data_IF_256135088554
#
_entry.id   IF_256135088554
#
_cell.length_a   1.000
_cell.length_b   1.000
_cell.length_c   1.000
_cell.angle_alpha   90.00
_cell.angle_beta   90.00
_cell.angle_gamma   90.00
#
_symmetry.space_group_name_H-M   'P 1'
#
loop_
_entity.id
_entity.type
_entity.pdbx_description
1 polymer ?
#
# COMPACT_ATOMS: atom_id res chain seq x y z
N UNK A 1 21.98 66.55 2.83
CA UNK A 1 23.86 66.15 3.91
C UNK A 1 23.46 66.67 4.74
N UNK A 2 23.37 66.22 6.03
CA UNK A 2 22.89 66.86 7.50
C UNK A 2 23.28 65.75 8.24
N UNK A 3 24.84 66.13 9.10
CA UNK A 3 24.97 66.60 9.94
C UNK A 3 24.72 65.72 11.21
N UNK A 4 26.19 65.70 11.86
CA UNK A 4 26.03 65.07 13.35
C UNK A 4 25.83 66.02 14.23
N UNK A 5 25.08 65.42 15.58
CA UNK A 5 26.33 65.28 16.74
C UNK A 5 25.83 63.88 17.26
N UNK A 6 26.10 63.69 19.15
CA UNK A 6 27.81 63.87 19.34
C UNK A 6 27.88 62.78 20.65
N UNK A 7 28.62 62.08 20.88
CA UNK A 7 29.21 61.71 22.55
C UNK A 7 28.50 62.17 23.70
N UNK A 8 28.18 60.65 24.48
CA UNK A 8 28.58 60.91 25.97
C UNK A 8 28.39 59.72 26.80
N UNK A 9 29.07 59.36 27.73
CA UNK A 9 28.81 58.20 28.55
C UNK A 9 28.81 58.90 30.43
N UNK A 10 28.91 58.20 31.52
CA UNK A 10 27.78 57.09 32.04
C UNK A 10 27.62 57.90 33.08
N UNK A 11 26.27 57.04 34.14
CA UNK A 11 26.32 57.30 35.83
C UNK A 11 25.35 55.87 36.00
N UNK A 12 25.72 55.07 37.15
CA UNK A 12 25.44 54.33 37.59
C UNK A 12 23.70 54.40 38.53
N UNK A 13 23.23 52.83 38.35
CA UNK A 13 21.93 52.55 39.54
C UNK A 13 21.54 51.46 39.32
N UNK A 14 22.22 50.39 40.29
CA UNK A 14 21.71 49.52 41.40
C UNK A 14 20.73 49.46 42.08
N UNK A 15 19.43 48.53 41.28
CA UNK A 15 18.30 48.41 42.68
C UNK A 15 17.46 47.02 41.72
N UNK A 16 17.61 46.48 42.91
CA UNK A 16 16.89 44.85 42.65
C UNK A 16 15.49 44.83 43.40
N UNK A 17 14.69 44.08 42.70
CA UNK A 17 13.35 43.34 43.48
C UNK A 17 13.40 42.20 44.11
N UNK A 18 13.24 41.61 45.29
CA UNK A 18 12.67 41.16 46.08
C UNK A 18 11.79 39.80 45.20
N UNK A 19 12.88 38.81 45.97
CA UNK A 19 12.20 37.34 46.23
C UNK A 19 10.21 37.27 46.73
N UNK A 20 9.94 36.67 46.22
CA UNK A 20 8.40 35.87 47.15
C UNK A 20 8.71 34.37 46.82
N UNK A 21 8.55 34.10 48.61
CA UNK A 21 8.72 32.72 48.68
C UNK A 21 7.47 31.77 47.99
N UNK A 22 7.61 30.77 47.36
CA UNK A 22 6.39 29.61 47.39
C UNK A 22 7.22 28.41 47.38
N UNK A 23 6.25 27.53 48.64
CA UNK A 23 7.20 26.64 48.95
C UNK A 23 7.04 25.18 48.19
N UNK A 24 8.49 24.87 48.20
CA UNK A 24 8.04 23.21 48.12
C UNK A 24 7.07 22.27 48.71
N UNK A 25 6.25 21.46 48.14
CA UNK A 25 5.79 20.15 48.63
C UNK A 25 6.18 18.94 47.82
N UNK A 26 7.26 18.27 49.09
CA UNK A 26 7.98 16.74 48.05
C UNK A 26 7.11 15.54 48.33
N UNK A 27 6.76 14.87 47.53
CA UNK A 27 6.33 13.50 47.50
C UNK A 27 7.14 13.12 46.54
N UNK A 28 7.81 12.27 47.10
CA UNK A 28 8.52 11.12 47.20
C UNK A 28 7.86 10.27 47.51
N UNK A 29 7.24 8.75 46.16
CA UNK A 29 6.59 7.73 46.64
C UNK A 29 7.54 6.72 45.69
N UNK A 30 8.51 5.96 46.54
CA UNK A 30 9.12 4.69 45.80
C UNK A 30 7.97 3.98 45.33
N UNK A 31 8.45 3.15 44.30
CA UNK A 31 8.62 1.11 44.63
C UNK A 31 7.59 0.82 44.10
N UNK A 32 7.42 0.16 42.46
CA UNK A 32 7.39 -1.32 42.71
C UNK A 32 7.58 -1.73 41.21
N UNK A 33 8.52 -2.42 40.45
CA UNK A 33 9.14 -3.03 38.87
C UNK A 33 8.25 -4.72 39.37
N UNK A 34 7.24 -4.65 38.43
CA UNK A 34 7.15 -6.20 38.08
C UNK A 34 6.91 -6.20 36.44
N UNK A 35 7.92 -6.51 36.60
CA UNK A 35 7.72 -7.67 34.87
C UNK A 35 7.08 -8.48 35.48
N UNK A 36 5.82 -8.30 34.16
CA UNK A 36 4.84 -9.12 33.72
C UNK A 36 5.51 -9.55 32.65
N UNK A 37 5.48 -11.38 32.43
CA UNK A 37 6.27 -11.63 31.72
C UNK A 37 5.04 -12.40 30.15
N UNK A 38 5.26 -12.54 29.24
CA UNK A 38 5.23 -13.40 28.28
C UNK A 38 3.52 -14.27 28.55
N UNK A 39 2.81 -13.13 27.41
CA UNK A 39 1.35 -13.81 27.52
C UNK A 39 1.01 -14.64 25.81
N UNK A 40 1.82 -15.81 26.07
CA UNK A 40 2.12 -16.41 24.67
C UNK A 40 0.66 -17.50 25.05
N UNK A 41 -0.35 -17.21 24.19
CA UNK A 41 -1.87 -17.59 23.95
C UNK A 41 -1.59 -19.42 23.37
N UNK A 42 -0.94 -20.35 23.94
CA UNK A 42 -0.75 -21.73 23.47
C UNK A 42 -2.28 -22.49 23.62
N UNK A 43 -3.33 -22.16 22.44
CA UNK A 43 -4.46 -22.97 22.35
C UNK A 43 -3.89 -25.06 22.33
N UNK A 44 -3.69 -25.46 23.70
CA UNK A 44 -3.74 -26.74 23.95
C UNK A 44 -4.72 -27.59 23.88
N UNK A 45 -4.29 -27.95 22.30
CA UNK A 45 -5.63 -28.80 22.13
C UNK A 45 -5.40 -30.79 22.43
N UNK A 46 -5.67 -30.86 23.52
CA UNK A 46 -5.62 -32.38 23.79
C UNK A 46 -5.37 -33.18 22.67
N UNK A 47 -4.32 -33.99 23.01
CA UNK A 47 -3.94 -35.41 22.32
C UNK A 47 -4.78 -36.88 22.84
N UNK A 48 -5.78 -36.85 22.26
CA UNK A 48 -6.77 -38.18 22.16
C UNK A 48 -6.25 -39.14 20.70
N UNK A 49 -5.07 -40.11 21.06
CA UNK A 49 -4.66 -41.21 20.09
C UNK A 49 -5.08 -42.01 20.18
N UNK A 50 -6.33 -42.38 19.15
CA UNK A 50 -7.71 -43.28 18.76
C UNK A 50 -7.47 -43.68 17.01
N UNK A 51 -6.21 -44.29 16.32
CA UNK A 51 -6.40 -44.04 14.73
C UNK A 51 -7.74 -44.63 14.63
N UNK A 52 -8.07 -43.83 13.14
CA UNK A 52 -8.75 -44.38 11.86
C UNK A 52 -8.40 -43.51 10.54
N UNK A 53 -8.48 -43.90 9.79
CA UNK A 53 -8.53 -43.91 8.03
C UNK A 53 -9.73 -43.07 7.48
N UNK A 54 -9.70 -41.69 7.37
CA UNK A 54 -10.78 -41.23 7.03
C UNK A 54 -10.14 -39.96 6.28
N UNK A 55 -10.44 -39.90 4.76
CA UNK A 55 -9.83 -38.65 4.18
C UNK A 55 -10.94 -37.63 4.78
N UNK A 56 -10.24 -36.72 4.42
CA UNK A 56 -10.92 -35.24 4.92
C UNK A 56 -11.73 -34.72 3.99
N UNK A 57 -12.51 -34.00 3.59
CA UNK A 57 -13.47 -33.34 2.27
C UNK A 57 -12.48 -32.06 2.43
N UNK A 58 -12.02 -31.37 1.37
CA UNK A 58 -11.81 -29.93 1.06
C UNK A 58 -13.23 -29.49 1.27
N UNK A 59 -13.20 -28.44 2.06
CA UNK A 59 -14.57 -27.48 1.86
C UNK A 59 -14.81 -27.15 0.48
N UNK A 60 -16.10 -26.84 -0.36
CA UNK A 60 -16.56 -26.67 -1.28
C UNK A 60 -16.40 -24.95 -1.61
N UNK A 61 -15.88 -24.64 -2.64
CA UNK A 61 -16.23 -23.30 -2.54
C UNK A 61 -17.69 -22.49 -3.02
N UNK A 62 -18.47 -21.66 -2.25
CA UNK A 62 -19.38 -21.78 -2.09
C UNK A 62 -19.60 -20.13 -3.26
N UNK A 63 -20.40 -20.56 -4.47
CA UNK A 63 -20.56 -19.09 -5.62
C UNK A 63 -21.72 -18.99 -5.40
N UNK A 64 -21.14 -17.26 -4.66
CA UNK A 64 -22.87 -16.28 -4.88
C UNK A 64 -22.14 -15.31 -5.07
N UNK A 65 -22.74 -14.37 -6.38
CA UNK A 65 -22.86 -13.04 -6.40
C UNK A 65 -23.52 -12.12 -6.08
N UNK A 66 -23.11 -11.12 -5.68
CA UNK A 66 -24.26 -10.52 -4.52
C UNK A 66 -22.93 -9.85 -3.15
N UNK A 67 -22.82 -8.26 -3.09
CA UNK A 67 -21.83 -8.22 -2.10
C UNK A 67 -22.85 -7.76 -0.84
N UNK A 68 -22.84 -8.48 0.30
CA UNK A 68 -23.54 -8.58 1.63
C UNK A 68 -22.88 -7.45 2.67
N UNK A 69 -24.08 -6.36 3.26
CA UNK A 69 -23.35 -5.55 3.72
C UNK A 69 -22.72 -6.09 5.01
N UNK A 70 -21.00 -6.05 4.66
CA UNK A 70 -20.26 -6.43 5.88
C UNK A 70 -19.05 -7.69 5.15
N UNK A 71 -19.10 -7.89 3.61
CA UNK A 71 -18.64 -7.95 2.62
C UNK A 71 -17.65 -7.46 2.17
N UNK A 72 -16.40 -7.29 2.27
CA UNK A 72 -15.24 -5.83 1.79
C UNK A 72 -15.69 -5.91 0.11
N UNK A 73 -15.04 -4.85 -0.28
CA UNK A 73 -15.32 -4.66 -1.88
C UNK A 73 -14.49 -5.76 -2.78
N UNK A 74 -14.75 -6.02 -3.59
CA UNK A 74 -14.14 -6.59 -4.44
C UNK A 74 -12.81 -6.87 -4.94
N UNK A 75 -11.54 -7.31 -4.65
CA UNK A 75 -10.61 -6.94 -5.00
C UNK A 75 -9.31 -5.68 -4.41
N UNK A 76 -10.15 -4.90 -3.65
CA UNK A 76 -9.89 -4.26 -2.61
C UNK A 76 -9.80 -4.61 -1.09
N UNK A 77 -10.80 -5.18 -0.15
CA UNK A 77 -10.67 -5.83 0.64
C UNK A 77 -11.26 -7.09 0.70
N UNK A 78 -11.70 -7.66 -0.17
CA UNK A 78 -12.38 -8.72 -0.22
C UNK A 78 -11.90 -9.67 -1.59
N UNK A 79 -11.15 -10.65 -1.71
CA UNK A 79 -10.85 -11.68 -0.69
C UNK A 79 -9.72 -10.94 0.76
N UNK A 80 -10.01 -11.34 1.67
CA UNK A 80 -8.90 -10.60 3.00
C UNK A 80 -7.42 -11.04 2.54
N UNK A 81 -6.96 -12.60 1.92
CA UNK A 81 -6.27 -12.69 1.27
C UNK A 81 -6.14 -12.88 -0.54
N UNK A 82 -5.52 -11.67 -0.82
CA UNK A 82 -5.17 -11.34 -2.30
C UNK A 82 -5.05 -12.52 -3.08
N UNK A 83 -5.92 -12.74 -4.38
CA UNK A 83 -5.34 -14.25 -4.75
C UNK A 83 -4.40 -13.81 -5.46
N UNK A 84 -3.87 -15.30 -6.20
CA UNK A 84 -2.73 -15.60 -6.56
C UNK A 84 -2.56 -14.68 -7.85
N UNK A 85 -3.21 -14.22 -8.47
CA UNK A 85 -3.00 -14.08 -10.25
C UNK A 85 -3.82 -12.44 -10.31
N UNK A 86 -3.04 -11.67 -11.37
CA UNK A 86 -4.04 -10.50 -11.55
C UNK A 86 -3.45 -10.08 -13.18
N UNK A 87 -4.36 -9.47 -13.94
CA UNK A 87 -4.26 -8.94 -14.59
C UNK A 87 -5.25 -7.52 -14.64
N UNK A 88 -4.22 -6.56 -14.89
CA UNK A 88 -4.92 -4.91 -14.52
C UNK A 88 -4.50 -4.46 -15.93
N UNK A 89 -5.79 -4.11 -16.64
CA UNK A 89 -5.57 -3.22 -18.16
C UNK A 89 -5.82 -1.98 -18.17
N UNK A 90 -5.11 -1.16 -18.18
CA UNK A 90 -5.84 0.45 -18.70
C UNK A 90 -6.04 0.50 -20.21
N UNK A 91 -7.56 0.79 -20.15
CA UNK A 91 -8.02 1.00 -21.77
C UNK A 91 -8.27 2.38 -21.97
N UNK A 92 -8.31 2.78 -23.32
CA UNK A 92 -8.91 4.12 -23.58
C UNK A 92 -10.24 3.74 -24.58
N UNK A 93 -10.91 4.47 -24.14
CA UNK A 93 -12.49 4.70 -24.66
C UNK A 93 -12.33 5.61 -26.42
N UNK A 94 -12.61 5.40 -26.76
CA UNK A 94 -13.53 5.91 -28.25
C UNK A 94 -14.24 6.97 -28.73
N UNK A 95 -15.19 6.79 -27.41
CA UNK A 95 -15.72 8.12 -27.12
C UNK A 95 -15.81 8.19 -25.43
N UNK A 96 -14.88 9.77 -25.10
CA UNK A 96 -14.49 9.89 -23.90
C UNK A 96 -15.60 10.33 -22.86
N UNK A 97 -16.42 10.96 -23.18
CA UNK A 97 -17.70 11.77 -22.35
C UNK A 97 -17.81 11.18 -21.51
N UNK A 98 -17.95 11.91 -19.49
CA UNK A 98 -18.49 11.29 -18.70
C UNK A 98 -19.40 10.61 -18.58
N UNK A 99 -20.49 10.40 -19.35
CA UNK A 99 -21.80 9.24 -19.25
C UNK A 99 -21.11 8.08 -20.11
N UNK A 100 -20.43 8.50 -21.31
CA UNK A 100 -20.09 6.77 -22.19
C UNK A 100 -19.25 6.41 -21.47
N UNK A 101 -18.04 6.91 -20.57
CA UNK A 101 -17.04 6.53 -19.67
C UNK A 101 -17.40 5.51 -18.74
N UNK A 102 -18.71 6.58 -18.18
CA UNK A 102 -19.73 5.78 -16.84
C UNK A 102 -20.42 4.11 -17.30
N UNK A 103 -21.20 4.54 -18.48
CA UNK A 103 -21.92 2.97 -18.92
C UNK A 103 -20.73 2.07 -19.31
N UNK A 104 -19.87 2.14 -19.82
CA UNK A 104 -18.57 1.75 -20.46
C UNK A 104 -18.17 0.59 -19.26
N UNK A 105 -17.76 1.72 -17.93
CA UNK A 105 -17.41 1.04 -16.76
C UNK A 105 -18.60 0.34 -15.80
N UNK A 106 -19.92 0.58 -15.84
CA UNK A 106 -20.83 -0.01 -15.36
C UNK A 106 -20.67 -1.04 -15.74
N UNK A 107 -20.93 -1.35 -17.13
CA UNK A 107 -20.77 -2.83 -18.16
C UNK A 107 -19.86 -4.08 -17.55
N UNK A 108 -18.94 -3.61 -17.24
CA UNK A 108 -17.98 -4.31 -16.93
C UNK A 108 -17.76 -4.93 -15.55
N UNK A 109 -18.28 -3.49 -14.81
CA UNK A 109 -18.06 -3.53 -13.36
C UNK A 109 -19.58 -5.01 -12.39
N UNK A 110 -20.46 -4.92 -13.58
CA UNK A 110 -22.06 -5.18 -13.44
C UNK A 110 -21.72 -6.74 -14.13
N UNK A 111 -20.68 -7.27 -14.71
CA UNK A 111 -20.85 -7.69 -15.88
C UNK A 111 -20.41 -9.73 -14.61
N UNK A 112 -21.52 -10.80 -15.22
CA UNK A 112 -20.38 -12.02 -14.31
C UNK A 112 -20.02 -12.86 -16.13
N UNK A 113 -18.83 -12.75 -15.75
CA UNK A 113 -17.94 -13.62 -16.28
C UNK A 113 -17.75 -14.92 -16.19
N UNK A 114 -18.06 -16.22 -17.29
CA UNK A 114 -17.75 -17.33 -16.51
C UNK A 114 -16.94 -17.49 -16.59
N UNK A 115 -16.20 -18.25 -15.37
CA UNK A 115 -15.27 -18.90 -15.19
C UNK A 115 -15.28 -20.59 -14.75
N UNK A 116 -13.68 -20.66 -15.03
CA UNK A 116 -13.59 -22.51 -14.49
C UNK A 116 -13.62 -22.29 -12.82
N UNK A 117 -14.20 -23.75 -12.47
CA UNK A 117 -14.74 -24.33 -11.17
C UNK A 117 -13.48 -24.15 -10.13
N UNK A 118 -11.80 -24.22 -11.03
CA UNK A 118 -10.44 -24.02 -9.70
C UNK A 118 -10.34 -22.15 -10.02
N UNK A 119 -11.20 -21.67 -10.72
CA UNK A 119 -10.88 -20.02 -10.46
C UNK A 119 -10.48 -19.47 -9.38
N UNK A 120 -10.96 -20.05 -8.47
CA UNK A 120 -11.50 -19.36 -7.01
C UNK A 120 -12.23 -18.26 -6.81
N UNK A 121 -12.15 -17.30 -5.55
CA UNK A 121 -12.87 -16.39 -5.84
C UNK A 121 -12.22 -14.86 -6.71
N UNK A 122 -13.37 -15.17 -7.78
CA UNK A 122 -12.58 -13.79 -9.28
C UNK A 122 -13.33 -12.67 -8.87
N UNK A 123 -11.96 -11.73 -8.73
CA UNK A 123 -13.41 -10.56 -8.25
C UNK A 123 -12.56 -9.35 -9.69
N UNK A 124 -13.56 -8.59 -9.74
CA UNK A 124 -13.43 -7.52 -10.75
C UNK A 124 -13.29 -5.75 -10.28
N UNK A 125 -12.39 -4.72 -10.30
CA UNK A 125 -12.59 -3.96 -9.85
C UNK A 125 -12.38 -2.90 -11.02
N UNK A 126 -13.37 -2.08 -11.09
CA UNK A 126 -13.34 -0.87 -12.47
C UNK A 126 -13.19 0.46 -11.76
N UNK A 127 -12.18 1.36 -12.32
CA UNK A 127 -11.49 2.29 -11.61
C UNK A 127 -11.78 4.05 -12.99
N UNK A 128 -12.58 4.91 -12.92
CA UNK A 128 -12.36 5.20 -13.94
C UNK A 128 -11.37 7.05 -13.45
N UNK A 129 -11.08 7.82 -14.77
CA UNK A 129 -10.19 8.34 -14.92
C UNK A 129 -9.98 9.57 -13.65
N UNK A 130 -9.36 10.66 -13.82
CA UNK A 130 -9.36 11.84 -12.71
C UNK A 130 -10.99 12.61 -13.09
N UNK A 131 -10.38 12.98 -14.41
CA UNK A 131 -11.35 13.86 -15.74
C UNK A 131 -12.49 13.23 -15.78
N UNK A 132 -12.93 12.25 -15.57
CA UNK A 132 -14.65 11.78 -15.98
C UNK A 132 -14.80 11.60 -14.43
N UNK A 133 -14.13 10.95 -13.60
CA UNK A 133 -14.76 11.28 -12.06
C UNK A 133 -15.04 12.16 -11.62
N UNK A 134 -14.31 13.08 -11.44
CA UNK A 134 -14.48 14.80 -11.09
C UNK A 134 -15.68 14.78 -11.89
N UNK A 135 -16.23 15.03 -13.28
CA UNK A 135 -17.19 15.16 -13.85
C UNK A 135 -18.56 14.76 -13.58
N UNK A 136 -18.59 13.11 -12.80
CA UNK A 136 -19.56 12.35 -12.57
C UNK A 136 -20.11 12.60 -10.86
N UNK A 137 -18.85 12.80 -10.61
CA UNK A 137 -19.12 13.32 -8.83
C UNK A 137 -18.26 13.81 -8.27
N UNK A 138 -18.92 15.20 -8.60
CA UNK A 138 -17.85 16.24 -8.12
C UNK A 138 -17.11 16.70 -6.63
N UNK A 139 -18.41 15.87 -5.75
CA UNK A 139 -18.17 15.92 -4.09
C UNK A 139 -16.78 14.28 -3.96
N UNK A 140 -17.74 13.21 -4.20
CA UNK A 140 -17.49 11.92 -3.90
C UNK A 140 -15.12 11.57 -4.80
N UNK A 141 -15.21 12.63 -5.96
CA UNK A 141 -13.98 12.22 -6.67
C UNK A 141 -13.33 13.72 -6.45
N UNK A 142 -13.67 14.94 -5.23
CA UNK A 142 -12.82 15.94 -5.31
C UNK A 142 -11.36 15.39 -5.41
N UNK A 143 -10.56 14.60 -4.73
CA UNK A 143 -9.37 14.38 -4.95
C UNK A 143 -8.76 13.66 -6.24
N UNK A 144 -9.21 13.33 -6.85
CA UNK A 144 -8.74 12.56 -8.42
C UNK A 144 -8.50 13.22 -8.74
N UNK A 145 -6.74 13.33 -9.01
CA UNK A 145 -5.76 13.42 -9.93
C UNK A 145 -4.60 12.79 -10.58
N UNK A 146 -3.83 12.98 -11.94
CA UNK A 146 -3.09 12.61 -12.54
C UNK A 146 -1.75 12.59 -11.30
N UNK A 147 -0.87 11.39 -11.36
CA UNK A 147 0.17 11.44 -10.41
C UNK A 147 0.80 12.23 -11.27
N UNK A 148 1.71 13.36 -10.64
CA UNK A 148 3.09 14.08 -11.29
C UNK A 148 4.21 12.62 -11.44
N UNK A 149 5.32 13.06 -12.25
CA UNK A 149 6.61 12.23 -12.76
C UNK A 149 7.32 12.15 -11.51
N UNK A 150 8.14 11.44 -11.54
CA UNK A 150 8.87 10.66 -10.12
C UNK A 150 10.32 10.44 -10.61
N UNK A 151 11.60 10.47 -10.10
CA UNK A 151 12.66 10.17 -10.73
C UNK A 151 12.98 8.62 -11.05
N UNK A 152 12.16 7.73 -10.84
CA UNK A 152 12.60 6.87 -11.26
C UNK A 152 11.26 6.28 -12.82
N UNK A 153 10.89 7.31 -13.31
CA UNK A 153 9.93 6.83 -14.39
C UNK A 153 11.16 7.27 -15.59
N UNK A 154 10.59 6.30 -16.47
CA UNK A 154 11.40 5.98 -18.13
C UNK A 154 10.49 7.07 -18.61
N UNK A 155 11.55 7.42 -19.72
CA UNK A 155 11.29 8.49 -20.94
C UNK A 155 9.87 8.81 -21.46
N UNK A 156 9.53 7.19 -21.76
CA UNK A 156 8.35 6.19 -22.75
C UNK A 156 7.19 6.03 -21.37
N UNK A 157 7.31 6.81 -20.26
CA UNK A 157 5.99 6.16 -18.93
C UNK A 157 4.85 6.22 -19.87
N UNK A 158 4.30 5.12 -19.74
CA UNK A 158 2.70 5.01 -20.01
C UNK A 158 2.02 5.07 -19.01
N UNK A 159 1.11 6.44 -18.86
CA UNK A 159 0.31 6.47 -17.99
C UNK A 159 -1.10 6.87 -18.58
N UNK A 160 -2.14 6.18 -17.17
CA UNK A 160 -3.12 6.86 -17.40
C UNK A 160 -4.01 5.83 -18.53
N UNK A 161 -5.39 6.70 -19.10
CA UNK A 161 -6.12 5.81 -19.75
C UNK A 161 -7.90 6.45 -19.02
N UNK A 162 -8.51 5.93 -19.58
CA UNK A 162 -9.91 6.42 -19.92
C UNK A 162 -10.69 5.36 -18.31
N UNK A 163 -10.39 4.04 -18.50
CA UNK A 163 -10.69 2.93 -17.73
C UNK A 163 -9.32 2.15 -17.05
N UNK A 164 -9.31 1.81 -16.09
CA UNK A 164 -8.50 0.84 -15.53
C UNK A 164 -9.61 -0.50 -14.61
N UNK A 165 -9.27 -1.63 -15.55
CA UNK A 165 -10.18 -3.03 -15.05
C UNK A 165 -8.33 -4.10 -14.47
N UNK A 166 -8.68 -4.06 -12.61
CA UNK A 166 -8.62 -4.87 -12.96
C UNK A 166 -9.45 -6.43 -12.20
N UNK A 167 -8.81 -7.78 -12.72
CA UNK A 167 -9.22 -9.01 -12.48
C UNK A 167 -7.99 -9.83 -11.61
N UNK A 168 -8.86 -9.85 -10.26
CA UNK A 168 -7.79 -11.01 -9.45
C UNK A 168 -8.71 -12.26 -9.37
N UNK A 169 -8.34 -13.60 -9.63
CA UNK A 169 -8.64 -14.58 -9.54
C UNK A 169 -7.19 -15.91 -9.44
N UNK A 170 -7.42 -17.43 -8.25
CA UNK A 170 -6.79 -17.88 -8.39
C UNK A 170 -5.57 -18.61 -9.05
N UNK A 171 -5.92 -18.63 -10.41
CA UNK A 171 -5.48 -19.05 -11.83
C UNK A 171 -5.51 -18.20 -12.64
N UNK A 172 -4.21 -18.22 -13.45
CA UNK A 172 -3.87 -17.23 -13.84
C UNK A 172 -5.00 -17.25 -16.00
N UNK A 173 -5.06 -18.81 -15.93
CA UNK A 173 -5.93 -19.45 -17.13
C UNK A 173 -7.16 -18.04 -16.79
N UNK A 174 -7.87 -18.42 -15.65
CA UNK A 174 -8.89 -17.63 -15.30
C UNK A 174 -8.98 -16.08 -15.05
N UNK A 175 -8.01 -15.20 -14.74
CA UNK A 175 -7.67 -13.88 -15.03
C UNK A 175 -7.56 -13.42 -16.61
N UNK A 176 -6.88 -14.62 -17.25
CA UNK A 176 -6.83 -14.29 -19.14
C UNK A 176 -8.69 -14.50 -19.62
N UNK A 177 -9.18 -15.44 -19.24
CA UNK A 177 -10.23 -15.44 -20.09
C UNK A 177 -11.17 -14.49 -19.59
N UNK A 178 -11.61 -14.30 -17.85
CA UNK A 178 -12.63 -13.56 -17.76
C UNK A 178 -11.80 -11.38 -18.24
N UNK A 179 -10.40 -11.24 -18.31
CA UNK A 179 -9.93 -9.93 -18.82
C UNK A 179 -10.43 -10.00 -20.17
N UNK A 180 -10.31 -11.37 -21.04
CA UNK A 180 -10.97 -10.90 -22.33
C UNK A 180 -12.74 -10.83 -22.34
N UNK A 181 -13.46 -11.21 -21.64
CA UNK A 181 -14.96 -11.44 -21.88
C UNK A 181 -15.32 -10.18 -21.51
N UNK A 182 -14.74 -9.55 -20.42
CA UNK A 182 -14.65 -8.08 -19.73
C UNK A 182 -14.38 -6.75 -21.23
N UNK A 183 -13.43 -7.10 -21.24
CA UNK A 183 -12.77 -6.08 -22.59
C UNK A 183 -13.87 -6.17 -23.87
N UNK A 184 -13.63 -7.55 -24.08
CA UNK A 184 -15.05 -7.73 -25.36
C UNK A 184 -16.67 -6.95 -24.98
N UNK A 185 -16.71 -6.51 -23.98
CA UNK A 185 -17.83 -5.70 -23.69
C UNK A 185 -17.97 -4.14 -24.12
N UNK A 186 -17.06 -3.65 -24.32
CA UNK A 186 -16.49 -2.62 -24.57
C UNK A 186 -15.77 -2.32 -25.76
N UNK A 187 -16.44 -2.76 -26.99
CA UNK A 187 -15.82 -2.80 -28.66
C UNK A 187 -14.91 -1.27 -29.13
N UNK A 188 -14.02 -1.56 -29.56
CA UNK A 188 -13.28 -0.37 -30.14
C UNK A 188 -12.87 0.42 -28.81
N UNK A 189 -12.36 -0.16 -27.75
CA UNK A 189 -11.55 0.42 -26.74
C UNK A 189 -10.14 -0.27 -27.17
N UNK A 190 -9.13 0.72 -26.87
CA UNK A 190 -7.64 0.63 -27.19
C UNK A 190 -6.88 0.27 -25.86
N UNK A 191 -6.04 -1.02 -25.50
CA UNK A 191 -5.34 -0.76 -24.23
C UNK A 191 -4.02 -0.34 -24.67
N UNK A 192 -4.12 0.62 -23.69
CA UNK A 192 -2.98 1.44 -23.08
C UNK A 192 -1.39 1.05 -22.53
N UNK A 193 -1.93 0.31 -21.30
CA UNK A 193 -0.90 -0.87 -21.21
C UNK A 193 -1.71 -1.85 -20.02
N UNK A 194 -1.01 -2.94 -19.77
CA UNK A 194 -1.53 -4.11 -19.28
C UNK A 194 -0.26 -4.32 -18.00
N UNK A 195 -0.12 -5.49 -17.30
CA UNK A 195 0.35 -6.02 -16.70
C UNK A 195 -0.17 -7.42 -15.81
N UNK A 196 -0.21 -8.45 -16.43
CA UNK A 196 -0.05 -9.86 -15.53
C UNK A 196 0.71 -10.14 -13.74
N UNK A 197 0.34 -10.18 -13.49
CA UNK A 197 1.22 -10.48 -12.16
C UNK A 197 0.80 -12.06 -11.36
N UNK A 198 1.78 -11.99 -10.42
CA UNK A 198 1.11 -13.32 -8.88
C UNK A 198 1.91 -12.98 -8.16
N UNK A 199 1.19 -13.56 -6.71
CA UNK A 199 2.19 -13.39 -5.54
C UNK A 199 2.45 -15.44 -5.40
N UNK A 200 3.16 -15.35 -4.06
CA UNK A 200 3.04 -16.57 -3.47
C UNK A 200 2.04 -16.99 -2.99
N UNK A 201 2.71 -18.29 -2.30
CA UNK A 201 1.22 -18.64 -1.25
C UNK A 201 1.90 -17.72 -0.12
N UNK A 202 0.56 -17.58 1.06
CA UNK A 202 0.94 -16.60 2.42
C UNK A 202 1.50 -17.87 3.05
N UNK A 203 2.43 -16.37 3.68
CA UNK A 203 3.16 -17.05 4.50
C UNK A 203 2.15 -17.66 6.09
N UNK A 204 3.05 -18.41 7.34
CA UNK A 204 1.47 -18.63 8.19
C UNK A 204 1.35 -17.51 9.09
N UNK A 205 1.90 -15.93 8.66
CA UNK A 205 1.50 -14.96 9.19
C UNK A 205 0.23 -13.92 8.09
N UNK A 206 0.27 -15.06 7.45
CA UNK A 206 -0.60 -14.44 5.95
C UNK A 206 -0.62 -13.36 4.89
N UNK A 207 1.13 -13.03 5.41
CA UNK A 207 1.59 -12.16 4.53
C UNK A 207 2.30 -12.75 3.27
N UNK A 208 2.42 -12.43 1.72
CA UNK A 208 3.28 -13.48 0.99
C UNK A 208 4.41 -12.68 0.95
N UNK A 209 5.72 -13.41 -0.35
CA UNK A 209 6.55 -12.93 -0.75
C UNK A 209 6.76 -11.89 -1.56
N UNK A 210 7.83 -11.01 -1.54
CA UNK A 210 7.86 -10.05 -3.16
C UNK A 210 8.41 -10.95 -3.97
N UNK A 211 8.88 -10.51 -5.19
CA UNK A 211 9.59 -11.85 -6.15
C UNK A 211 11.27 -11.54 -5.93
N UNK A 212 11.55 -10.34 -4.80
CA UNK A 212 12.85 -10.24 -4.12
C UNK A 212 13.47 -11.17 -2.73
N UNK A 213 11.95 -12.28 -2.37
CA UNK A 213 12.14 -12.97 -1.33
C UNK A 213 11.59 -12.25 -0.09
N UNK A 214 11.53 -10.82 0.13
CA UNK A 214 11.27 -10.33 1.46
C UNK A 214 9.60 -10.42 1.46
N UNK A 215 9.40 -10.53 2.78
CA UNK A 215 8.41 -10.46 3.15
C UNK A 215 7.61 -9.30 2.85
N UNK A 216 6.24 -9.40 2.72
CA UNK A 216 5.17 -8.25 1.86
C UNK A 216 3.63 -8.02 2.98
N UNK A 217 3.55 -6.76 3.27
CA UNK A 217 2.54 -6.71 3.80
C UNK A 217 2.09 -6.64 5.26
N UNK A 218 3.49 -6.25 5.64
CA UNK A 218 3.54 -6.65 7.05
C UNK A 218 3.03 -5.05 7.90
N UNK A 219 3.20 -3.65 7.38
CA UNK A 219 2.79 -2.84 7.47
C UNK A 219 1.40 -2.28 6.91
N UNK A 220 -0.02 -2.27 7.15
CA UNK A 220 -1.33 -2.25 5.95
C UNK A 220 -2.26 -1.65 7.03
N UNK A 221 -3.43 -1.40 6.45
CA UNK A 221 -4.08 -1.37 7.28
C UNK A 221 -5.32 -2.44 7.57
N UNK A 222 -5.43 -2.91 8.83
CA UNK A 222 -6.12 -4.30 9.09
C UNK A 222 -7.36 -3.78 9.87
N UNK A 223 -7.29 -2.75 10.52
CA UNK A 223 -9.03 -2.39 11.40
C UNK A 223 -9.95 -1.82 10.36
N UNK A 224 -11.54 -1.97 10.45
CA UNK A 224 -12.11 -0.35 9.96
C UNK A 224 -11.91 0.97 10.32
N UNK A 225 -11.40 1.05 11.54
CA UNK A 225 -11.08 2.18 11.28
C UNK A 225 -9.91 2.83 10.53
N UNK A 226 -8.65 2.04 10.56
CA UNK A 226 -7.75 1.92 9.64
C UNK A 226 -8.07 2.09 8.61
N UNK A 227 -8.90 1.37 7.87
CA UNK A 227 -9.51 1.40 6.35
C UNK A 227 -10.24 2.72 6.11
N UNK A 228 -11.36 2.98 7.56
CA UNK A 228 -11.89 4.08 7.09
C UNK A 228 -11.25 5.78 6.71
N UNK A 229 -9.95 5.91 7.63
CA UNK A 229 -9.15 6.66 7.78
C UNK A 229 -8.08 7.01 6.41
N UNK A 230 -7.53 5.52 5.36
CA UNK A 230 -6.76 5.79 5.00
C UNK A 230 -7.12 4.84 3.66
N UNK A 231 -8.23 4.27 3.58
CA UNK A 231 -8.61 3.50 2.29
C UNK A 231 -9.47 3.90 1.57
N UNK A 232 -10.62 4.17 2.52
CA UNK A 232 -12.59 4.90 2.10
C UNK A 232 -12.66 6.20 1.97
N UNK A 233 -13.15 6.49 1.44
CA UNK A 233 -13.83 7.85 1.16
C UNK A 233 -15.24 7.58 1.03
N UNK A 234 -16.06 8.86 1.84
CA UNK A 234 -17.66 9.15 1.53
C UNK A 234 -18.35 7.70 2.58
N UNK A 235 -19.16 7.51 2.20
CA UNK A 235 -20.21 7.03 2.90
C UNK A 235 -20.06 5.51 2.19
N UNK A 236 -19.78 5.68 0.61
CA UNK A 236 -19.97 4.63 -0.61
C UNK A 236 -18.80 3.80 -0.61
N UNK A 237 -18.07 4.33 0.42
CA UNK A 237 -16.62 3.10 0.53
C UNK A 237 -16.00 3.30 -1.12
N UNK A 238 -15.86 4.59 -1.15
CA UNK A 238 -15.02 5.02 -2.80
C UNK A 238 -13.93 4.98 -2.27
N UNK A 239 -13.18 4.60 -3.31
CA UNK A 239 -11.53 4.94 -2.95
C UNK A 239 -10.46 5.36 -4.44
N UNK A 240 -9.04 5.38 -4.04
CA UNK A 240 -8.23 5.55 -5.37
C UNK A 240 -7.60 4.94 -5.47
N UNK A 241 -7.38 4.29 -6.40
CA UNK A 241 -6.18 3.27 -7.08
C UNK A 241 -5.31 3.76 -7.62
N UNK A 242 -4.07 3.62 -7.35
CA UNK A 242 -2.34 4.01 -7.61
C UNK A 242 -2.14 2.77 -7.91
N UNK A 243 -1.56 2.82 -9.40
CA UNK A 243 -0.85 2.10 -10.19
C UNK A 243 0.62 2.10 -10.99
N UNK A 244 1.85 1.67 -10.17
CA UNK A 244 2.85 1.39 -10.98
C UNK A 244 3.51 0.19 -10.91
N UNK A 245 3.71 0.02 -12.41
CA UNK A 245 5.06 -0.81 -12.84
C UNK A 245 6.14 -0.84 -13.04
N UNK A 246 6.62 -1.48 -11.98
CA UNK A 246 8.16 -1.15 -11.41
C UNK A 246 9.24 -2.37 -12.03
N UNK A 247 10.21 -2.16 -12.03
CA UNK A 247 11.19 -3.41 -12.21
C UNK A 247 12.47 -2.86 -11.17
N UNK A 248 12.77 -3.53 -10.28
CA UNK A 248 13.70 -3.72 -9.69
C UNK A 248 14.57 -4.38 -10.16
N UNK A 249 16.13 -3.61 -10.43
CA UNK A 249 17.09 -3.83 -11.61
C UNK A 249 17.98 -4.72 -10.70
N UNK A 250 18.39 -5.55 -12.00
CA UNK A 250 19.40 -6.73 -11.48
C UNK A 250 20.73 -6.39 -10.55
N UNK A 251 21.35 -5.37 -10.66
CA UNK A 251 22.03 -4.87 -9.66
C UNK A 251 21.96 -4.39 -8.23
N UNK A 252 20.49 -4.91 -8.29
CA UNK A 252 20.40 -5.15 -6.80
C UNK A 252 19.52 -5.87 -6.75
N UNK A 253 19.08 -7.37 -7.53
CA UNK A 253 18.69 -8.41 -7.01
C UNK A 253 19.51 -9.35 -7.14
N UNK A 254 20.50 -8.68 -7.56
CA UNK A 254 21.88 -10.12 -7.25
C UNK A 254 22.88 -9.62 -6.20
N UNK A 255 22.62 -8.61 -5.69
CA UNK A 255 23.53 -7.78 -4.32
C UNK A 255 23.45 -8.46 -3.20
N UNK A 256 24.56 -8.96 -2.21
CA UNK A 256 24.36 -9.28 -1.17
C UNK A 256 23.43 -9.40 -0.29
N UNK A 257 22.35 -10.30 0.36
CA UNK A 257 21.41 -10.39 0.85
C UNK A 257 21.42 -9.17 2.07
N UNK A 258 22.64 -8.83 3.06
CA UNK A 258 23.19 -8.18 3.95
C UNK A 258 23.12 -6.94 3.31
N UNK A 259 23.08 -6.26 2.11
CA UNK A 259 22.97 -5.03 1.58
C UNK A 259 21.62 -4.90 1.07
N UNK A 260 20.64 -5.83 0.23
CA UNK A 260 19.46 -5.62 0.23
C UNK A 260 18.67 -5.62 1.47
N UNK A 261 19.14 -6.43 2.61
CA UNK A 261 18.49 -6.09 4.04
C UNK A 261 18.68 -5.06 4.49
N UNK A 262 19.61 -4.50 4.27
CA UNK A 262 20.01 -2.89 4.94
C UNK A 262 18.71 -1.60 3.95
N UNK A 263 19.17 -1.80 2.74
CA UNK A 263 18.58 -0.98 1.63
C UNK A 263 16.79 -1.16 2.06
N UNK A 264 16.32 -2.28 2.56
CA UNK A 264 14.71 -2.34 2.84
C UNK A 264 14.80 -2.39 4.25
N UNK A 265 15.37 -2.17 5.28
CA UNK A 265 15.23 -2.25 6.79
C UNK A 265 15.16 -2.99 7.46
N UNK A 266 14.65 -4.80 6.71
CA UNK A 266 13.86 -5.71 7.27
C UNK A 266 15.07 -7.09 6.90
N UNK A 267 15.08 -8.15 7.82
CA UNK A 267 15.66 -9.64 7.20
C UNK A 267 14.57 -10.32 6.48
N UNK A 268 15.42 -10.40 5.15
CA UNK A 268 14.72 -11.25 3.87
C UNK A 268 13.89 -12.57 4.43
N UNK A 269 14.61 -13.28 5.48
CA UNK A 269 14.27 -14.20 5.80
C UNK A 269 12.72 -14.64 6.56
N UNK A 270 12.72 -13.42 7.82
CA UNK A 270 11.73 -13.89 8.75
C UNK A 270 10.95 -12.62 8.74
N UNK A 271 11.14 -11.42 8.27
CA UNK A 271 10.71 -10.24 7.44
C UNK A 271 10.73 -9.24 8.89
N UNK A 272 11.63 -9.59 10.70
CA UNK A 272 11.73 -8.46 11.50
C UNK A 272 12.58 -7.42 10.74
N UNK A 273 12.50 -6.44 11.79
CA UNK A 273 13.37 -4.99 11.91
C UNK A 273 14.52 -5.78 12.05
N UNK A 274 15.55 -4.78 11.56
CA UNK A 274 16.81 -5.05 11.73
C UNK A 274 17.26 -4.46 13.01
N UNK A 275 16.68 -3.79 13.75
CA UNK A 275 16.29 -3.06 14.74
C UNK A 275 16.22 -4.48 16.25
N UNK A 276 15.87 -5.41 15.35
CA UNK A 276 15.26 -6.45 16.52
C UNK A 276 13.91 -6.92 16.31
N UNK A 277 12.99 -7.88 16.97
CA UNK A 277 11.76 -8.11 17.03
C UNK A 277 11.30 -9.60 16.15
N UNK A 278 10.27 -9.28 16.04
CA UNK A 278 9.56 -10.48 15.22
C UNK A 278 9.03 -10.26 14.07
N UNK A 279 8.24 -10.46 13.04
CA UNK A 279 7.94 -9.74 11.71
C UNK A 279 7.03 -8.98 11.65
N UNK A 280 6.01 -8.57 13.13
CA UNK A 280 5.19 -7.69 13.15
C UNK A 280 5.37 -6.86 14.18
N UNK A 281 7.19 -6.83 14.78
CA UNK A 281 7.41 -5.62 15.54
C UNK A 281 7.05 -4.59 14.34
N UNK A 282 7.49 -3.21 15.32
CA UNK A 282 7.42 -2.04 14.66
C UNK A 282 9.09 -1.91 14.47
N UNK A 283 9.63 -0.89 13.59
CA UNK A 283 10.86 -0.53 13.54
C UNK A 283 11.33 0.31 14.27
N UNK A 284 12.16 0.29 15.37
CA UNK A 284 13.28 1.10 15.93
C UNK A 284 13.92 1.86 15.18
N UNK A 285 13.77 3.33 15.08
CA UNK A 285 14.18 3.92 14.28
C UNK A 285 15.39 4.67 15.18
N UNK A 286 15.45 4.81 16.87
CA UNK A 286 16.62 4.99 17.67
C UNK A 286 17.56 3.41 17.90
N UNK A 287 17.19 2.97 17.41
CA UNK A 287 18.02 1.64 17.54
C UNK A 287 19.55 1.61 17.11
N UNK A 288 20.53 1.67 17.87
CA UNK A 288 22.09 1.69 17.85
C UNK A 288 22.58 0.41 17.74
N UNK A 289 23.38 -0.11 16.89
CA UNK A 289 24.61 -1.63 17.17
C UNK A 289 25.29 -1.01 18.32
N UNK A 290 26.06 -1.73 18.91
CA UNK A 290 27.25 -1.65 19.88
C UNK A 290 28.32 -0.38 19.59
N UNK A 291 28.48 -0.76 18.69
CA UNK A 291 29.31 0.89 18.06
C UNK A 291 28.96 2.07 17.71
N UNK A 292 27.44 2.50 17.85
CA UNK A 292 26.84 3.37 17.64
C UNK A 292 26.35 3.60 16.77
N UNK A 293 26.03 3.06 15.30
CA UNK A 293 25.56 3.28 14.23
C UNK A 293 24.15 2.67 14.14
N UNK A 294 23.29 3.59 13.82
CA UNK A 294 22.19 3.47 13.61
C UNK A 294 21.57 1.99 12.81
N UNK A 295 20.85 0.97 13.41
CA UNK A 295 20.78 -0.24 13.00
C UNK A 295 19.48 -0.62 11.87
N UNK A 296 19.11 0.47 11.30
CA UNK A 296 18.33 0.98 10.46
C UNK A 296 18.92 2.72 9.42
N UNK A 297 19.47 1.89 8.63
CA UNK A 297 19.84 3.22 7.41
C UNK A 297 18.57 4.06 7.61
N UNK A 298 19.22 5.25 7.33
CA UNK A 298 18.20 6.66 7.25
C UNK A 298 17.70 6.43 5.57
N UNK A 299 18.43 5.97 4.74
CA UNK A 299 17.91 5.09 3.88
C UNK A 299 16.85 3.94 3.33
N UNK A 300 16.91 3.31 4.39
CA UNK A 300 16.26 2.20 4.53
C UNK A 300 14.75 2.72 4.33
N UNK A 301 14.43 1.90 3.18
CA UNK A 301 13.00 1.32 2.87
C UNK A 301 11.80 1.85 3.72
N UNK A 302 11.87 0.82 4.66
CA UNK A 302 10.61 0.82 5.70
C UNK A 302 10.83 1.90 6.53
N UNK A 303 11.81 2.67 6.62
CA UNK A 303 12.27 3.94 7.27
C UNK A 303 11.46 5.24 6.72
N UNK A 304 11.87 5.32 5.16
CA UNK A 304 11.60 6.13 4.70
C UNK A 304 10.32 6.04 4.39
N UNK A 305 9.51 5.09 4.18
CA UNK A 305 7.96 4.33 3.65
C UNK A 305 7.21 4.56 4.87
N UNK A 306 7.75 5.33 5.96
CA UNK A 306 7.09 5.12 7.22
C UNK A 306 6.04 6.33 7.37
N UNK A 307 4.65 5.76 7.51
CA UNK A 307 3.39 6.64 7.68
C UNK A 307 3.82 8.21 8.41
N UNK A 308 4.26 7.77 9.48
CA UNK A 308 4.76 8.73 10.75
C UNK A 308 5.58 9.82 10.52
N UNK A 309 6.22 9.91 9.13
CA UNK A 309 7.21 10.44 8.66
C UNK A 309 6.10 11.88 7.78
N UNK A 310 5.16 11.35 7.45
CA UNK A 310 4.18 12.28 5.96
C UNK A 310 2.99 12.60 6.84
N UNK A 311 2.54 11.81 8.21
CA UNK A 311 1.64 12.19 8.94
C UNK A 311 0.43 12.04 8.10
N UNK A 312 0.17 10.53 7.40
CA UNK A 312 -0.80 10.31 6.89
C UNK A 312 -1.08 8.92 7.07
N UNK A 313 -2.51 8.85 6.80
CA UNK A 313 -2.72 7.51 7.07
C UNK A 313 -2.18 6.54 6.30
N UNK A 314 -2.52 5.16 6.73
CA UNK A 314 -2.39 3.75 5.90
C UNK A 314 -2.38 4.12 4.44
N UNK A 315 -1.99 3.28 3.65
CA UNK A 315 -2.31 3.07 2.58
C UNK A 315 -2.57 1.51 2.31
N UNK A 316 -3.41 0.72 1.66
CA UNK A 316 -3.68 -0.78 1.57
C UNK A 316 -3.00 -1.01 0.36
N UNK A 317 -1.71 -1.86 0.24
CA UNK A 317 -1.10 -2.37 -0.93
C UNK A 317 -1.45 -3.48 -1.06
N UNK A 318 -1.72 -3.85 -2.24
CA UNK A 318 -2.09 -5.16 -3.11
C UNK A 318 -1.24 -5.29 -3.79
N UNK A 319 0.11 -5.64 -3.61
CA UNK A 319 0.78 -5.51 -5.47
C UNK A 319 0.97 -7.29 -5.53
N UNK A 320 1.61 -6.96 -6.76
CA UNK A 320 1.80 -8.44 -7.55
C UNK A 320 3.32 -8.52 -7.80
N UNK A 321 3.94 -9.76 -8.01
CA UNK A 321 5.65 -9.44 -8.93
C UNK A 321 4.71 -10.39 -10.22
N UNK A 322 5.88 -9.39 -10.98
CA UNK A 322 5.52 -10.31 -12.45
C UNK A 322 7.13 -10.46 -12.77
N UNK A 323 7.52 -11.34 -13.75
CA UNK A 323 8.56 -11.75 -14.29
C UNK A 323 9.29 -10.77 -15.48
N UNK A 324 10.50 -10.87 -15.35
CA UNK A 324 11.35 -9.80 -16.31
C UNK A 324 12.76 -9.94 -16.14
N UNK A 325 13.13 -9.95 -17.67
CA UNK A 325 14.77 -10.34 -17.42
C UNK A 325 16.12 -9.12 -17.02
N UNK A 326 15.34 -8.06 -16.29
CA UNK A 326 16.31 -7.00 -15.60
C UNK A 326 16.15 -7.22 -14.68
N UNK A 327 15.65 -7.67 -14.07
CA UNK A 327 15.50 -8.33 -12.06
C UNK A 327 14.50 -8.39 -11.74
N UNK A 328 13.53 -7.87 -10.96
CA UNK A 328 12.38 -8.59 -10.11
C UNK A 328 11.32 -7.22 -10.25
N UNK A 329 10.10 -7.82 -11.14
CA UNK A 329 8.85 -7.21 -11.46
C UNK A 329 7.73 -6.78 -10.25
N UNK A 330 7.56 -5.52 -10.32
CA UNK A 330 6.46 -5.53 -8.97
C UNK A 330 5.18 -4.75 -9.72
N UNK A 331 4.38 -5.06 -9.83
CA UNK A 331 2.80 -4.08 -9.99
C UNK A 331 2.58 -3.62 -8.86
N UNK A 332 2.95 -2.73 -8.54
CA UNK A 332 2.46 -1.59 -7.25
C UNK A 332 1.02 -1.53 -7.71
N UNK A 333 -0.17 -1.98 -6.70
CA UNK A 333 -1.34 -1.55 -6.66
C UNK A 333 -1.48 -1.13 -5.18
N UNK A 334 -1.62 0.42 -5.31
CA UNK A 334 -2.66 0.62 -3.41
C UNK A 334 -4.27 1.31 -3.82
N UNK A 335 -4.27 1.16 -2.55
CA UNK A 335 -6.06 1.64 -2.23
C UNK A 335 -5.41 2.50 -1.37
N UNK A 336 -6.38 4.03 -1.50
CA UNK A 336 -6.34 4.86 -0.63
C UNK A 336 -7.11 5.77 -0.75
N UNK A 337 -7.85 6.74 0.32
CA UNK A 337 -8.19 7.62 0.97
C UNK A 337 -7.80 9.27 0.18
N UNK A 338 -6.74 9.26 -0.04
CA UNK A 338 -6.33 10.51 -0.68
C UNK A 338 -4.91 10.16 -1.73
N UNK A 339 -5.54 10.20 -3.06
CA UNK A 339 -3.74 10.31 -3.79
C UNK A 339 -2.47 10.87 -3.34
N UNK A 340 -2.89 11.84 -2.60
CA UNK A 340 -1.06 12.69 -2.18
C UNK A 340 -0.65 11.89 -0.68
N UNK A 341 -1.14 10.59 -0.73
CA UNK A 341 -0.84 9.87 0.44
C UNK A 341 0.72 8.90 -0.27
N UNK A 342 0.34 8.42 -1.35
CA UNK A 342 1.11 7.89 -2.94
C UNK A 342 2.25 9.39 -2.97
N UNK A 343 1.54 10.29 -3.36
CA UNK A 343 2.50 11.24 -4.04
C UNK A 343 3.88 11.45 -2.92
N UNK A 344 3.11 12.26 -1.72
CA UNK A 344 3.97 12.47 -0.84
C UNK A 344 5.29 11.28 -0.17
N UNK A 345 4.59 10.20 -0.14
CA UNK A 345 5.44 9.08 0.23
C UNK A 345 6.64 8.67 -0.97
N UNK A 346 6.56 8.87 -2.01
CA UNK A 346 6.87 8.85 -3.20
C UNK A 346 8.16 9.02 -3.02
N UNK A 347 7.98 10.89 -3.16
CA UNK A 347 8.89 12.04 -3.33
C UNK A 347 9.79 12.22 -2.22
N UNK A 348 9.33 11.01 -0.83
CA UNK A 348 10.27 11.28 0.50
C UNK A 348 11.39 9.74 -0.02
N UNK A 349 10.45 8.90 -0.93
CA UNK A 349 11.29 7.77 -1.57
C UNK A 349 12.41 8.51 -2.50
N UNK A 350 12.19 9.35 -3.59
CA UNK A 350 12.92 9.32 -4.69
C UNK A 350 14.50 10.58 -4.18
N UNK A 351 13.97 10.80 -2.94
CA UNK A 351 14.97 11.86 -2.09
C UNK A 351 16.40 10.88 -1.63
N UNK A 352 16.34 9.74 -1.07
CA UNK A 352 17.43 8.98 -0.56
C UNK A 352 16.79 7.56 -0.42
N UNK A 353 16.31 7.03 -0.86
CA UNK A 353 16.01 5.74 -0.60
C UNK A 353 16.68 4.60 -1.84
N UNK A 354 17.16 3.89 -0.64
CA UNK A 354 18.20 2.96 -1.31
C UNK A 354 17.75 1.80 -2.51
N UNK A 355 16.10 1.37 -2.14
CA UNK A 355 15.86 0.42 -3.03
C UNK A 355 15.45 1.21 -4.34
N UNK A 356 14.41 2.43 -4.02
CA UNK A 356 14.28 3.03 -5.27
C UNK A 356 14.99 3.70 -6.51
N UNK A 357 15.72 3.64 -5.86
CA UNK A 357 17.02 3.93 -6.65
C UNK A 357 18.10 3.08 -7.79
N UNK A 358 17.39 1.85 -7.13
CA UNK A 358 17.33 0.67 -8.46
C UNK A 358 16.38 0.39 -8.93
N UNK A 359 14.56 0.97 -8.78
CA UNK A 359 13.99 1.11 -9.23
C UNK A 359 13.42 1.96 -10.42
N UNK A 360 13.03 1.04 -11.92
CA UNK A 360 12.54 2.14 -12.95
C UNK A 360 10.63 1.77 -13.06
N UNK A 361 10.32 3.09 -13.31
CA UNK A 361 8.75 2.45 -14.11
C UNK A 361 8.12 3.08 -15.03
N UNK A 362 8.13 2.11 -15.90
CA UNK A 362 7.35 2.52 -17.30
C UNK A 362 5.60 2.23 -17.25
N UNK A 363 5.15 2.24 -16.55
CA UNK A 363 4.00 2.53 -16.58
C UNK A 363 3.04 2.92 -14.93
N UNK A 364 2.27 3.81 -15.16
CA UNK A 364 1.29 4.52 -13.99
C UNK A 364 0.06 5.07 -13.96
N UNK A 365 -0.72 4.64 -13.31
CA UNK A 365 -2.48 5.36 -13.06
C UNK A 365 -2.75 5.44 -11.80
N UNK A 366 -3.70 6.84 -11.98
CA UNK A 366 -4.14 6.97 -10.38
C UNK A 366 -5.54 7.08 -11.16
N UNK A 367 -6.97 6.29 -10.52
CA UNK A 367 -7.74 6.20 -10.65
C UNK A 367 -8.89 6.03 -9.74
N UNK A 368 -10.56 7.11 -9.90
CA UNK A 368 -11.45 6.59 -8.90
C UNK A 368 -11.91 5.45 -8.80
N UNK A 369 -12.27 4.77 -8.14
CA UNK A 369 -13.02 2.96 -7.98
C UNK A 369 -14.12 3.77 -7.40
N UNK A 370 -15.48 4.20 -7.94
CA UNK A 370 -16.80 4.29 -7.24
C UNK A 370 -16.87 2.78 -6.47
N UNK A 371 -17.53 3.21 -4.66
CA UNK A 371 -18.35 2.26 -4.52
C UNK A 371 -20.04 1.97 -4.87
N UNK A 372 -20.45 2.98 -5.30
CA UNK A 372 -21.57 3.16 -5.81
C UNK A 372 -21.63 3.92 -6.97
N UNK A 373 -22.03 3.47 -7.98
CA UNK A 373 -22.36 3.45 -9.66
C UNK A 373 -23.30 4.77 -10.19
N UNK A 374 -23.95 5.17 -8.71
CA UNK A 374 -24.80 6.36 -8.82
C UNK A 374 -24.81 7.61 -9.26
N UNK A 375 -24.81 8.57 -9.81
CA UNK A 375 -24.53 9.73 -9.92
C UNK A 375 -24.85 11.04 -9.63
#
# INVERSE_FOLDING_TARGET
MTGTPDEASPAEGVETPRASRRRREFLTGLGAATVAGVGGWVLRGEVSDEGSDQATDSPEPTTSGGSSPGAGQPGITHPAVPQRHVQVSVLELTTTGPRAVLDAARTIATATPTTTEDAGDVTVTVGIDPHNARSLWPERAALATELPTFDGDTTDLRTGGHLVVQVCAETAVAVRDVTAQLTALVPGSRLVWESTGYRDAPTPQGTTRTGLGFVDGIIAPRTEEELTAGVWTGADQDTYVVLRRMTILSDFTTAPVVEQERAIGRRRDTGAPLSGGETMSEIDLFAKSPDGQPMIPASAHARRAHPANIGRPLMLRRSYSFDTPDGSGLLFVAFLSDPETFVATQRRLDEQDDLIRHTITDASGCFFVPGSWET
#
